data_IF_226099190506
#
_entry.id   IF_226099190506
#
_cell.length_a   1.000
_cell.length_b   1.000
_cell.length_c   1.000
_cell.angle_alpha   90.00
_cell.angle_beta   90.00
_cell.angle_gamma   90.00
#
_symmetry.space_group_name_H-M   'P 1'
#
loop_
_entity.id
_entity.type
_entity.pdbx_description
1 polymer ?
#
# COMPACT_ATOMS: atom_id res chain seq x y z
N UNK A 1 47.72 6.98 3.40
CA UNK A 1 46.31 8.05 3.27
C UNK A 1 45.47 7.86 1.95
N UNK A 2 44.09 7.80 2.73
CA UNK A 2 43.08 7.24 1.86
C UNK A 2 42.45 8.18 1.73
N UNK A 3 42.09 8.77 0.16
CA UNK A 3 41.30 9.89 0.23
C UNK A 3 39.35 9.13 0.20
N UNK A 4 39.03 9.71 0.85
CA UNK A 4 37.40 9.36 1.48
C UNK A 4 37.27 10.58 0.33
N UNK A 5 36.37 10.12 -1.13
CA UNK A 5 35.65 11.15 -1.81
C UNK A 5 34.63 11.44 -0.77
N UNK A 6 34.75 13.06 -0.79
CA UNK A 6 33.33 13.87 -0.46
C UNK A 6 32.19 13.16 -1.16
N UNK A 7 31.34 12.27 -0.58
CA UNK A 7 29.94 11.99 -1.08
C UNK A 7 29.05 13.34 -1.20
N UNK A 8 28.76 13.90 -3.01
CA UNK A 8 27.73 15.15 -2.65
C UNK A 8 26.73 15.31 -1.83
N UNK A 9 27.03 16.39 -1.23
CA UNK A 9 26.14 17.01 0.04
C UNK A 9 24.76 17.02 -0.56
N UNK A 10 24.15 17.03 -2.23
CA UNK A 10 23.12 17.30 -2.96
C UNK A 10 22.61 15.75 -3.72
N UNK A 11 22.72 14.32 -2.65
CA UNK A 11 22.20 13.10 -3.81
C UNK A 11 21.12 13.51 -4.52
N UNK A 12 21.00 13.81 -5.64
CA UNK A 12 19.97 13.90 -6.63
C UNK A 12 19.12 12.64 -6.40
N UNK A 13 17.71 12.86 -5.85
CA UNK A 13 16.83 11.99 -5.40
C UNK A 13 16.03 11.79 -6.53
N UNK A 14 15.95 10.89 -7.29
CA UNK A 14 15.02 10.59 -8.38
C UNK A 14 14.04 10.30 -7.67
N UNK A 15 12.75 11.15 -8.30
CA UNK A 15 11.29 10.32 -7.56
C UNK A 15 10.98 9.86 -8.81
N UNK A 16 10.95 8.72 -8.88
CA UNK A 16 9.89 7.70 -9.78
C UNK A 16 8.94 8.05 -9.71
N UNK A 17 8.24 8.60 -10.19
CA UNK A 17 6.84 8.54 -9.86
C UNK A 17 6.35 7.61 -10.75
N UNK A 18 5.69 6.55 -9.99
CA UNK A 18 4.64 5.34 -10.42
C UNK A 18 3.31 5.75 -10.59
N UNK A 19 2.41 5.55 -11.62
CA UNK A 19 1.17 6.05 -11.42
C UNK A 19 0.46 5.57 -10.48
N UNK A 20 -0.93 6.13 -10.33
CA UNK A 20 -1.88 5.83 -9.11
C UNK A 20 -2.21 4.41 -9.50
N UNK A 21 -2.69 3.30 -8.73
CA UNK A 21 -3.02 1.94 -8.84
C UNK A 21 -4.59 1.99 -9.38
N UNK A 22 -5.16 2.91 -9.09
CA UNK A 22 -6.34 3.44 -9.90
C UNK A 22 -6.40 3.72 -11.20
N UNK A 23 -5.37 4.51 -11.46
CA UNK A 23 -5.09 4.74 -13.17
C UNK A 23 -4.81 3.75 -13.66
N UNK A 24 -3.74 3.04 -13.18
CA UNK A 24 -3.07 1.61 -13.41
C UNK A 24 -3.89 0.51 -13.71
N UNK A 25 -5.12 0.41 -13.36
CA UNK A 25 -6.06 -0.57 -12.85
C UNK A 25 -7.58 -0.43 -13.45
N UNK A 26 -7.80 1.05 -13.89
CA UNK A 26 -9.08 1.61 -14.74
C UNK A 26 -9.75 0.59 -15.26
N UNK A 27 -9.39 -0.38 -16.30
CA UNK A 27 -10.25 -1.33 -17.11
C UNK A 27 -11.17 -2.36 -15.91
N UNK A 28 -10.54 -2.89 -15.24
CA UNK A 28 -10.54 -3.79 -13.81
C UNK A 28 -11.59 -3.03 -12.79
N UNK A 29 -10.83 -1.83 -12.42
CA UNK A 29 -12.36 -1.13 -11.58
C UNK A 29 -13.42 -0.61 -12.17
N UNK A 30 -13.57 -0.71 -13.66
CA UNK A 30 -14.52 -0.08 -14.28
C UNK A 30 -15.08 -1.50 -14.43
N UNK A 31 -15.05 -2.76 -14.42
CA UNK A 31 -15.56 -4.06 -14.69
C UNK A 31 -15.69 -4.57 -13.19
N UNK A 32 -14.93 -4.13 -12.04
CA UNK A 32 -14.83 -4.29 -10.74
C UNK A 32 -15.18 -3.53 -9.97
N UNK A 33 -16.10 -3.07 -9.24
CA UNK A 33 -15.65 -2.06 -8.05
C UNK A 33 -15.89 -2.69 -6.48
N UNK A 34 -14.66 -2.52 -5.64
CA UNK A 34 -14.51 -2.93 -4.34
C UNK A 34 -15.45 -2.08 -3.07
N UNK A 35 -15.71 -1.03 -3.36
CA UNK A 35 -16.76 -0.59 -2.72
C UNK A 35 -18.07 -0.12 -3.62
N UNK A 36 -19.27 0.16 -3.02
CA UNK A 36 -20.50 0.27 -3.14
C UNK A 36 -20.75 1.58 -3.51
N UNK A 37 -21.57 2.12 -4.91
CA UNK A 37 -21.74 3.66 -5.35
C UNK A 37 -22.75 3.82 -4.34
N UNK A 38 -22.85 5.30 -4.28
CA UNK A 38 -23.18 5.96 -3.09
C UNK A 38 -22.67 5.96 -1.70
N UNK A 39 -22.06 5.13 -1.28
CA UNK A 39 -21.68 4.43 0.12
C UNK A 39 -20.16 4.90 0.43
N UNK A 40 -20.17 5.85 1.57
CA UNK A 40 -18.81 6.09 1.98
C UNK A 40 -17.63 4.99 1.99
N UNK A 41 -16.52 4.86 1.21
CA UNK A 41 -15.80 3.97 1.44
C UNK A 41 -14.84 3.76 2.61
N UNK A 42 -14.96 5.00 3.81
CA UNK A 42 -14.46 4.78 4.76
C UNK A 42 -15.16 3.75 5.59
N UNK A 43 -14.70 2.83 6.18
CA UNK A 43 -15.22 1.61 7.22
C UNK A 43 -16.03 2.51 8.74
N UNK A 44 -15.83 3.89 9.11
CA UNK A 44 -15.98 4.44 10.27
C UNK A 44 -16.92 5.20 9.92
N UNK A 45 -17.07 5.78 8.69
CA UNK A 45 -18.30 6.55 8.26
C UNK A 45 -19.54 5.87 7.58
N UNK A 46 -19.52 5.11 6.40
CA UNK A 46 -20.42 4.39 5.65
C UNK A 46 -21.62 5.21 5.16
N UNK A 47 -22.09 6.14 5.63
CA UNK A 47 -22.83 7.04 5.55
C UNK A 47 -22.97 7.22 3.48
N UNK A 48 -24.14 7.21 3.30
CA UNK A 48 -24.79 7.26 1.87
C UNK A 48 -24.69 8.73 1.39
N UNK A 49 -23.89 8.99 0.26
CA UNK A 49 -23.92 10.26 -0.36
C UNK A 49 -23.99 10.03 -1.92
N UNK A 50 -24.71 11.17 -2.49
CA UNK A 50 -24.74 11.47 -3.85
C UNK A 50 -23.05 12.06 -4.63
N UNK A 51 -22.43 10.93 -5.44
CA UNK A 51 -20.99 11.25 -5.97
C UNK A 51 -21.45 12.12 -6.99
N UNK A 52 -20.52 13.11 -7.21
CA UNK A 52 -20.52 13.80 -7.69
C UNK A 52 -19.53 13.78 -9.76
N UNK A 53 -19.53 12.50 -9.44
CA UNK A 53 -18.28 11.51 -9.79
C UNK A 53 -18.79 9.95 -9.87
N UNK A 54 -18.53 9.17 -11.42
CA UNK A 54 -19.19 7.68 -11.60
C UNK A 54 -17.90 7.20 -10.39
N UNK A 55 -16.60 7.81 -10.19
CA UNK A 55 -15.71 7.18 -9.36
C UNK A 55 -15.22 7.48 -7.64
N UNK A 56 -16.66 8.54 -7.92
CA UNK A 56 -16.70 8.88 -6.13
C UNK A 56 -16.50 8.14 -4.79
N UNK A 57 -15.80 8.06 -4.08
CA UNK A 57 -15.43 6.86 -3.17
C UNK A 57 -16.06 7.39 -1.86
N UNK A 58 -16.11 8.47 -1.87
CA UNK A 58 -15.92 9.37 -0.23
C UNK A 58 -16.56 10.46 -0.29
N UNK A 59 -17.59 10.48 0.64
CA UNK A 59 -18.69 11.35 1.23
C UNK A 59 -17.97 13.10 1.12
N UNK A 60 -16.67 12.87 1.66
CA UNK A 60 -15.95 14.56 1.75
C UNK A 60 -14.44 14.25 2.22
N UNK A 61 -13.95 15.24 1.77
CA UNK A 61 -12.37 15.65 2.09
C UNK A 61 -12.08 14.53 3.28
N UNK A 62 -13.09 15.67 4.71
CA UNK A 62 -11.84 14.61 5.79
C UNK A 62 -12.05 12.83 5.43
N UNK A 63 -13.14 11.96 4.70
CA UNK A 63 -12.98 10.73 4.88
C UNK A 63 -11.81 10.13 3.68
N UNK A 64 -11.89 10.88 3.24
CA UNK A 64 -11.10 10.39 2.18
C UNK A 64 -9.63 10.72 2.43
N UNK A 65 -9.05 11.44 3.74
CA UNK A 65 -7.80 11.40 4.03
C UNK A 65 -7.64 11.10 5.75
N UNK A 66 -8.61 9.96 5.70
CA UNK A 66 -8.66 9.37 7.14
C UNK A 66 -7.93 7.93 6.31
N UNK A 67 -8.81 7.42 5.12
CA UNK A 67 -8.62 6.35 4.78
C UNK A 67 -7.24 6.35 3.77
N UNK A 68 -6.61 7.38 3.13
CA UNK A 68 -5.51 7.66 2.76
C UNK A 68 -4.09 7.67 3.89
N UNK A 69 -4.59 7.88 5.08
CA UNK A 69 -3.62 7.91 6.36
C UNK A 69 -3.28 6.37 6.87
N UNK A 70 -4.84 5.60 6.64
CA UNK A 70 -4.94 4.56 7.23
C UNK A 70 -4.23 3.54 5.86
N UNK A 71 -4.57 3.78 4.83
CA UNK A 71 -3.20 3.04 3.82
C UNK A 71 -1.59 3.12 3.40
N UNK A 72 -1.36 4.24 4.20
CA UNK A 72 0.15 5.13 4.17
C UNK A 72 0.48 4.14 5.35
N UNK A 73 -0.46 4.66 6.60
CA UNK A 73 -0.28 3.78 7.89
C UNK A 73 0.54 1.98 7.82
N UNK A 74 -0.31 1.64 7.15
CA UNK A 74 -0.34 -0.13 6.40
C UNK A 74 0.95 -0.19 5.23
N UNK A 75 0.74 1.09 4.54
CA UNK A 75 1.66 0.73 3.30
C UNK A 75 3.12 1.03 4.09
N UNK A 76 3.50 1.94 4.91
CA UNK A 76 4.48 1.87 5.32
C UNK A 76 5.23 0.53 6.28
N UNK A 77 4.48 0.20 6.94
CA UNK A 77 4.85 -1.63 8.11
C UNK A 77 4.87 -2.69 6.77
N UNK A 78 4.66 -2.57 5.66
CA UNK A 78 4.55 -3.78 4.52
C UNK A 78 5.75 -3.16 3.48
N UNK A 79 6.13 -2.11 3.63
CA UNK A 79 7.60 -1.46 2.31
C UNK A 79 8.84 -1.89 2.54
N UNK A 80 9.31 -2.20 3.68
CA UNK A 80 10.50 -2.95 3.79
C UNK A 80 10.29 -4.34 3.33
N UNK A 81 9.18 -5.37 3.89
CA UNK A 81 9.59 -6.50 3.53
C UNK A 81 9.43 -6.76 2.03
N UNK A 82 8.51 -5.94 1.08
CA UNK A 82 7.91 -5.73 -0.06
C UNK A 82 8.61 -5.88 -0.54
N UNK A 83 10.07 -4.96 -0.46
CA UNK A 83 11.60 -4.44 -1.07
C UNK A 83 11.93 -5.61 -1.17
N UNK A 84 12.52 -6.37 0.18
CA UNK A 84 13.45 -7.47 0.36
C UNK A 84 12.80 -9.39 -0.52
N UNK A 85 11.32 -8.99 -0.59
CA UNK A 85 10.87 -10.01 -1.12
C UNK A 85 11.39 -9.60 -2.68
N UNK A 86 11.34 -8.22 -3.24
CA UNK A 86 11.62 -7.75 -4.76
C UNK A 86 13.03 -8.25 -4.73
N UNK A 87 14.39 -7.47 -4.13
CA UNK A 87 15.36 -7.92 -4.18
C UNK A 87 15.78 -9.18 -4.66
N UNK A 88 15.77 -10.21 -3.40
CA UNK A 88 15.93 -11.31 -3.35
C UNK A 88 14.88 -12.72 -4.44
N UNK A 89 14.23 -12.12 -5.15
CA UNK A 89 13.27 -13.10 -5.66
C UNK A 89 13.31 -14.14 -5.73
N UNK A 90 14.09 -14.07 -5.97
CA UNK A 90 14.98 -15.65 -6.98
C UNK A 90 16.34 -16.31 -6.43
N UNK A 91 16.37 -15.85 -5.32
CA UNK A 91 17.35 -16.42 -4.14
C UNK A 91 17.51 -18.30 -4.24
N UNK A 92 18.67 -18.81 -4.17
CA UNK A 92 18.54 -19.97 -4.18
C UNK A 92 18.22 -20.35 -3.17
N UNK A 93 17.03 -21.60 -3.24
CA UNK A 93 16.57 -22.74 -1.86
C UNK A 93 17.94 -23.09 -1.25
N UNK A 94 17.77 -22.90 0.06
CA UNK A 94 18.61 -23.48 1.14
C UNK A 94 19.59 -22.21 1.36
N UNK A 95 19.87 -21.16 1.10
CA UNK A 95 20.69 -19.72 1.48
C UNK A 95 19.93 -18.94 2.48
N UNK A 96 20.45 -18.31 3.30
CA UNK A 96 19.99 -17.18 4.05
C UNK A 96 18.62 -15.87 3.47
N UNK A 97 18.97 -15.93 1.94
CA UNK A 97 18.48 -15.02 1.29
C UNK A 97 17.10 -15.36 1.24
N UNK A 98 16.88 -17.05 1.01
CA UNK A 98 15.73 -17.31 0.47
C UNK A 98 15.18 -17.92 1.70
N UNK A 99 15.57 -17.64 2.56
CA UNK A 99 14.39 -17.71 4.41
C UNK A 99 14.42 -16.27 4.71
N UNK A 100 14.83 -15.06 4.02
CA UNK A 100 14.69 -13.72 4.71
C UNK A 100 13.43 -13.36 3.62
N UNK A 101 12.97 -13.95 2.49
CA UNK A 101 12.45 -13.98 1.50
C UNK A 101 10.85 -14.92 2.15
N UNK A 102 11.07 -15.94 2.76
CA UNK A 102 10.37 -16.56 3.15
C UNK A 102 9.30 -15.72 4.05
N UNK A 103 10.38 -15.18 5.47
CA UNK A 103 10.04 -14.43 6.31
C UNK A 103 9.24 -13.12 5.88
N UNK A 104 9.55 -12.38 5.25
CA UNK A 104 9.25 -11.26 4.50
C UNK A 104 7.60 -11.35 3.88
N UNK A 105 7.02 -12.40 3.07
CA UNK A 105 6.13 -12.97 2.77
C UNK A 105 5.06 -13.33 3.71
N UNK A 106 5.84 -14.14 4.63
CA UNK A 106 4.49 -14.35 5.89
C UNK A 106 4.39 -13.35 6.84
N UNK A 107 5.01 -12.36 6.57
CA UNK A 107 4.71 -10.74 7.38
C UNK A 107 4.00 -10.28 6.73
N UNK A 108 4.47 -9.82 5.39
CA UNK A 108 3.00 -9.15 4.65
C UNK A 108 1.76 -10.06 4.64
N UNK A 109 1.68 -11.05 4.35
CA UNK A 109 0.75 -12.00 4.65
C UNK A 109 -0.06 -11.88 5.84
N UNK A 110 0.41 -11.93 7.24
CA UNK A 110 0.31 -11.38 8.43
C UNK A 110 -0.42 -9.84 8.99
N UNK A 111 0.00 -9.06 7.95
CA UNK A 111 -0.09 -7.89 8.18
C UNK A 111 -1.08 -7.13 7.52
N UNK A 112 -1.83 -7.94 6.17
CA UNK A 112 -2.72 -7.43 4.97
C UNK A 112 -3.99 -8.38 6.17
N UNK A 113 -3.63 -9.62 6.47
CA UNK A 113 -5.18 -9.79 7.50
C UNK A 113 -5.03 -9.07 8.41
N UNK A 114 -4.07 -9.22 9.48
CA UNK A 114 -4.45 -8.08 10.27
C UNK A 114 -5.27 -6.80 9.59
N UNK A 115 -5.35 -6.38 8.98
CA UNK A 115 -5.76 -5.00 8.22
C UNK A 115 -7.17 -5.08 7.75
N UNK A 116 -6.80 -6.69 7.45
CA UNK A 116 -8.88 -6.48 6.83
C UNK A 116 -9.83 -7.02 8.46
N UNK A 117 -8.63 -7.86 9.23
CA UNK A 117 -9.46 -7.56 10.22
C UNK A 117 -10.15 -5.97 11.24
N UNK A 118 -9.49 -5.18 11.14
CA UNK A 118 -9.02 -4.24 11.35
C UNK A 118 -10.60 -3.49 10.62
N UNK A 119 -10.51 -3.36 9.36
CA UNK A 119 -11.28 -2.89 8.93
C UNK A 119 -13.17 -3.72 8.65
N UNK A 120 -12.88 -4.94 9.17
CA UNK A 120 -14.25 -5.88 9.29
C UNK A 120 -14.38 -5.26 10.65
N UNK A 121 -14.21 -4.75 11.46
CA UNK A 121 -14.58 -4.27 12.89
C UNK A 121 -14.35 -5.21 14.45
N UNK A 122 -13.90 -6.13 13.23
CA UNK A 122 -13.16 -7.83 14.35
C UNK A 122 -12.08 -7.40 15.53
N UNK A 123 -12.16 -6.77 16.22
CA UNK A 123 -11.07 -6.67 17.18
C UNK A 123 -9.71 -7.26 16.82
N UNK A 124 -8.73 -7.43 17.47
CA UNK A 124 -7.51 -8.35 17.79
C UNK A 124 -8.02 -9.51 18.14
#
# INVERSE_FOLDING_TARGET
MTLLDPSPANGFTSHIRIESFKDYAYPELAAFQPWQDGICYNPLCAKPFDPSRDWGMYCCPACERQVVAEMQRWGRRMAWPLLLHRQYKYAAPGTAQADLVRAARRYVTMAQSAWMRERAGVGP
#
